data_IF_631867002760
#
_entry.id   IF_631867002760
#
_cell.length_a   1.000
_cell.length_b   1.000
_cell.length_c   1.000
_cell.angle_alpha   90.00
_cell.angle_beta   90.00
_cell.angle_gamma   90.00
#
_symmetry.space_group_name_H-M   'P 1'
#
loop_
_entity.id
_entity.type
_entity.pdbx_description
1 polymer ?
#
# COMPACT_ATOMS: atom_id res chain seq x y z
N UNK A 1 -17.45 -11.44 -12.04
CA UNK A 1 -16.34 -12.99 -11.39
C UNK A 1 -16.43 -11.86 -10.22
N UNK A 2 -16.86 -12.55 -8.61
CA UNK A 2 -16.73 -12.65 -7.18
C UNK A 2 -15.40 -12.75 -7.06
N UNK A 3 -14.76 -12.22 -6.18
CA UNK A 3 -13.42 -12.68 -5.78
C UNK A 3 -13.87 -12.99 -4.43
N UNK A 4 -13.18 -13.81 -3.23
CA UNK A 4 -13.54 -14.06 -1.91
C UNK A 4 -12.89 -13.00 -1.58
N UNK A 5 -13.62 -12.88 -0.32
CA UNK A 5 -13.33 -11.65 0.74
C UNK A 5 -11.77 -11.64 1.14
N UNK A 6 -11.19 -10.44 1.32
CA UNK A 6 -9.82 -10.42 2.01
C UNK A 6 -9.98 -11.23 3.42
N UNK A 7 -10.84 -11.24 4.47
CA UNK A 7 -10.89 -11.93 5.81
C UNK A 7 -11.30 -10.15 6.51
N UNK A 8 -11.36 -10.76 7.69
CA UNK A 8 -11.06 -9.30 8.56
C UNK A 8 -10.32 -8.02 8.44
N UNK A 9 -11.12 -6.95 8.77
CA UNK A 9 -10.22 -5.52 8.73
C UNK A 9 -9.05 -5.62 9.91
N UNK A 10 -7.81 -5.55 9.14
CA UNK A 10 -6.98 -5.60 9.94
C UNK A 10 -6.60 -3.94 10.46
N UNK A 11 -5.21 -3.81 11.53
CA UNK A 11 -4.79 -2.18 11.44
C UNK A 11 -4.01 -2.37 10.17
N UNK A 12 -4.09 -1.09 9.32
CA UNK A 12 -3.65 -0.68 8.38
C UNK A 12 -3.59 1.09 8.92
N UNK A 13 -2.16 1.47 8.13
CA UNK A 13 -1.79 2.77 8.09
C UNK A 13 -2.68 3.52 7.61
N UNK A 14 -2.96 3.20 6.13
CA UNK A 14 -4.19 3.87 4.85
C UNK A 14 -3.61 4.64 4.55
N UNK A 15 -2.59 5.14 4.65
CA UNK A 15 -1.96 5.88 3.50
C UNK A 15 -0.24 5.94 3.70
N UNK A 16 -0.23 4.95 3.58
CA UNK A 16 1.40 4.35 3.35
C UNK A 16 2.22 4.81 1.92
N UNK A 17 2.78 5.58 1.82
CA UNK A 17 2.99 6.69 0.42
C UNK A 17 4.29 7.12 0.99
N UNK A 18 5.52 7.28 0.17
CA UNK A 18 6.70 7.09 -0.21
C UNK A 18 7.04 8.83 0.83
N UNK A 19 5.76 9.69 0.89
CA UNK A 19 6.13 10.97 1.47
C UNK A 19 6.28 10.83 3.17
N UNK A 20 4.95 9.68 3.87
CA UNK A 20 5.24 8.99 4.81
C UNK A 20 6.31 8.31 5.66
N UNK A 21 7.24 7.77 4.70
CA UNK A 21 8.43 7.02 4.84
C UNK A 21 10.07 8.36 5.40
N UNK A 22 9.91 7.38 6.64
CA UNK A 22 11.23 8.43 6.64
C UNK A 22 12.36 7.14 6.34
N UNK A 23 13.97 7.72 5.90
CA UNK A 23 14.89 7.00 5.76
C UNK A 23 16.18 7.86 5.91
N UNK A 24 16.95 6.96 6.49
CA UNK A 24 18.21 7.71 7.03
C UNK A 24 19.22 6.61 6.50
N UNK A 25 20.11 7.02 5.12
CA UNK A 25 20.69 6.16 4.54
C UNK A 25 19.74 4.88 3.67
N UNK A 26 20.12 3.64 4.30
CA UNK A 26 19.53 2.61 3.75
C UNK A 26 18.60 1.79 4.61
N UNK A 27 18.51 2.34 5.62
CA UNK A 27 17.47 2.11 6.95
C UNK A 27 16.27 3.02 6.97
N UNK A 28 15.17 2.34 7.13
CA UNK A 28 13.67 2.95 7.43
C UNK A 28 13.62 3.64 9.21
N UNK A 29 13.71 4.52 9.58
CA UNK A 29 13.70 5.32 10.63
C UNK A 29 12.51 5.92 11.04
N UNK A 30 11.43 5.95 10.15
CA UNK A 30 10.21 6.64 10.81
C UNK A 30 9.32 6.58 9.32
N UNK A 31 7.73 6.19 10.48
CA UNK A 31 6.40 6.96 9.63
C UNK A 31 5.63 7.84 10.44
N UNK A 32 5.13 8.62 8.98
CA UNK A 32 4.47 9.50 9.65
C UNK A 32 3.53 9.59 8.82
N UNK A 33 2.08 11.05 9.31
CA UNK A 33 0.90 10.76 9.19
C UNK A 33 0.08 9.67 9.69
N UNK A 34 0.52 9.69 11.02
CA UNK A 34 -0.23 8.25 11.78
C UNK A 34 -1.61 8.72 11.84
N UNK A 35 -2.43 9.56 11.54
CA UNK A 35 -3.86 10.13 11.85
C UNK A 35 -4.84 9.37 11.28
N UNK A 36 -4.23 8.34 10.30
CA UNK A 36 -5.41 7.57 9.73
C UNK A 36 -5.74 6.10 10.24
N UNK A 37 -4.74 6.07 10.57
CA UNK A 37 -4.39 4.63 11.33
C UNK A 37 -5.71 3.58 12.10
N UNK A 38 -6.18 2.86 11.24
CA UNK A 38 -7.53 2.15 11.68
C UNK A 38 -7.94 0.56 10.85
N UNK A 39 -9.11 0.02 11.41
CA UNK A 39 -9.50 -1.31 10.61
C UNK A 39 -9.12 -0.79 9.00
N UNK A 40 -8.89 -1.47 8.25
CA UNK A 40 -8.76 -1.86 6.55
C UNK A 40 -8.32 -3.12 6.17
N UNK A 41 -8.65 -3.18 5.00
CA UNK A 41 -8.77 -4.25 3.79
C UNK A 41 -6.58 -4.53 4.12
N UNK A 42 -6.60 -5.78 4.69
CA UNK A 42 -4.99 -6.32 4.25
C UNK A 42 -4.28 -6.18 3.49
N UNK A 43 -4.90 -5.72 2.31
CA UNK A 43 -4.14 -5.66 1.29
C UNK A 43 -3.84 -3.97 0.48
N UNK A 44 -4.18 -3.27 1.66
CA UNK A 44 -4.78 -1.64 1.57
C UNK A 44 -2.98 -0.63 1.98
N UNK A 45 -2.10 -1.56 2.79
CA UNK A 45 -0.98 -0.59 2.93
C UNK A 45 0.05 -1.21 1.94
N UNK A 46 -0.12 -2.08 1.34
CA UNK A 46 0.52 -2.65 0.71
C UNK A 46 1.08 -1.61 -0.89
N UNK A 47 0.18 -0.89 -0.73
CA UNK A 47 0.15 0.30 -1.93
C UNK A 47 1.58 0.77 -2.20
N UNK A 48 2.47 0.63 -0.16
CA UNK A 48 3.97 1.28 -0.46
C UNK A 48 4.40 0.47 -1.66
N UNK A 49 4.41 -1.04 -1.77
CA UNK A 49 5.58 -1.59 -2.16
C UNK A 49 5.48 -1.15 -3.97
N UNK A 50 4.18 -0.69 -4.60
CA UNK A 50 3.28 -0.63 -5.77
C UNK A 50 4.18 0.72 -5.83
N UNK A 51 4.44 1.77 -4.89
CA UNK A 51 4.74 3.04 -5.35
C UNK A 51 6.06 3.31 -4.94
N UNK A 52 6.91 2.36 -4.41
CA UNK A 52 8.32 3.02 -3.96
C UNK A 52 9.24 1.50 -4.90
N UNK A 53 8.77 0.19 -5.43
CA UNK A 53 9.66 -0.37 -5.90
C UNK A 53 9.07 -0.97 -7.19
N UNK A 54 10.62 -1.10 -7.89
CA UNK A 54 10.60 -1.80 -9.24
C UNK A 54 9.91 -3.45 -8.95
N UNK A 55 9.83 -4.17 -9.63
CA UNK A 55 9.39 -5.47 -10.15
C UNK A 55 9.93 -6.58 -9.64
N UNK A 56 11.41 -6.37 -9.50
CA UNK A 56 12.34 -7.16 -8.87
C UNK A 56 12.50 -7.11 -7.56
N UNK A 57 11.78 -5.73 -6.50
CA UNK A 57 12.20 -5.35 -5.48
C UNK A 57 10.74 -6.02 -4.84
N UNK A 58 9.75 -5.56 -5.46
CA UNK A 58 8.25 -6.06 -5.43
C UNK A 58 8.26 -7.31 -4.91
N UNK A 59 9.16 -8.02 -6.00
CA UNK A 59 8.48 -9.60 -5.60
C UNK A 59 9.60 -10.21 -4.19
N UNK A 60 10.41 -9.34 -4.05
CA UNK A 60 11.08 -9.56 -2.51
C UNK A 60 10.29 -9.07 -1.33
N UNK A 61 9.49 -8.15 -1.37
CA UNK A 61 8.82 -7.56 -0.57
C UNK A 61 7.47 -8.33 -0.40
N UNK A 62 6.69 -8.76 -1.56
CA UNK A 62 5.68 -10.04 -1.37
C UNK A 62 6.40 -11.29 -0.88
N UNK A 63 7.17 -11.79 -1.01
CA UNK A 63 8.22 -13.12 -0.21
C UNK A 63 7.99 -12.71 1.21
N UNK A 64 8.73 -11.69 1.58
CA UNK A 64 9.24 -11.46 3.27
C UNK A 64 7.46 -11.49 3.73
N UNK A 65 6.81 -10.62 2.85
CA UNK A 65 5.03 -10.86 3.74
C UNK A 65 4.59 -11.75 3.09
N UNK A 66 4.61 -13.12 2.82
CA UNK A 66 4.13 -14.23 2.78
C UNK A 66 2.35 -13.84 1.70
N UNK A 67 2.39 -12.83 1.07
CA UNK A 67 1.30 -12.09 0.58
C UNK A 67 0.92 -13.47 -0.51
N UNK A 68 -0.56 -13.80 -0.39
CA UNK A 68 -0.80 -14.33 -1.02
C UNK A 68 -1.12 -13.96 -3.17
N UNK A 69 -1.11 -14.84 -3.93
CA UNK A 69 -1.53 -14.12 -5.49
C UNK A 69 -2.82 -12.85 -5.11
N UNK A 70 -3.57 -13.56 -4.83
CA UNK A 70 -4.96 -12.74 -4.70
C UNK A 70 -4.83 -11.01 -3.55
N UNK A 71 -3.85 -11.33 -2.84
CA UNK A 71 -3.70 -10.24 -1.72
C UNK A 71 -3.07 -9.54 -2.45
N UNK A 72 -1.80 -10.05 -3.02
CA UNK A 72 -0.83 -8.88 -3.76
C UNK A 72 -1.34 -8.16 -5.00
N UNK A 73 -2.72 -9.46 -6.11
CA UNK A 73 -3.23 -8.06 -6.72
C UNK A 73 -4.47 -7.14 -6.67
N UNK A 74 -4.92 -7.21 -5.40
CA UNK A 74 -5.56 -6.34 -4.86
C UNK A 74 -4.94 -5.68 -4.14
N UNK A 75 -3.62 -5.70 -3.77
CA UNK A 75 -2.94 -4.39 -3.59
C UNK A 75 -2.51 -3.70 -4.27
N UNK A 76 -2.15 -3.93 -5.56
CA UNK A 76 -2.04 -3.68 -6.79
C UNK A 76 -3.56 -2.80 -7.36
N UNK A 77 -4.52 -2.73 -6.91
CA UNK A 77 -5.87 -2.35 -7.66
C UNK A 77 -5.86 -1.13 -6.67
N UNK A 78 -5.36 -1.64 -5.04
CA UNK A 78 -5.67 -0.42 -4.69
C UNK A 78 -4.73 0.79 -4.62
N UNK A 79 -3.86 0.71 -5.14
CA UNK A 79 -2.46 1.44 -5.19
C UNK A 79 -2.92 2.44 -6.98
N UNK A 80 -3.40 1.66 -7.75
CA UNK A 80 -4.51 1.93 -9.02
C UNK A 80 -5.35 2.61 -8.91
N UNK A 81 -6.20 2.42 -7.77
CA UNK A 81 -7.35 3.34 -7.38
C UNK A 81 -6.99 4.27 -7.19
N UNK A 82 -6.00 4.35 -5.77
CA UNK A 82 -5.18 5.64 -5.19
C UNK A 82 -4.89 6.95 -6.61
N UNK A 83 -4.21 6.06 -7.84
CA UNK A 83 -3.61 7.14 -8.68
C UNK A 83 -4.68 7.34 -9.49
N UNK A 84 -5.61 6.93 -9.98
CA UNK A 84 -6.98 7.24 -10.17
C UNK A 84 -7.74 8.48 -9.56
N UNK A 85 -7.38 8.57 -8.76
CA UNK A 85 -8.20 10.06 -7.06
C UNK A 85 -7.28 11.15 -7.56
N UNK A 86 -5.79 11.03 -8.01
CA UNK A 86 -5.04 11.88 -7.68
C UNK A 86 -5.23 12.82 -9.28
N UNK A 87 -5.79 12.28 -10.49
CA UNK A 87 -6.05 12.62 -11.27
C UNK A 87 -7.29 13.69 -11.42
N UNK A 88 -8.23 13.58 -10.49
CA UNK A 88 -9.33 14.38 -10.31
C UNK A 88 -9.10 15.48 -9.25
N UNK A 89 -8.04 15.06 -8.23
CA UNK A 89 -7.81 15.88 -6.84
C UNK A 89 -7.12 17.20 -7.50
N UNK A 90 -5.99 16.75 -8.60
CA UNK A 90 -5.21 17.91 -8.70
C UNK A 90 -5.48 18.43 -10.20
N UNK A 91 -6.78 18.60 -10.82
CA UNK A 91 -7.57 19.41 -11.52
C UNK A 91 -8.09 20.42 -11.19
N UNK A 92 -8.28 20.54 -10.02
CA UNK A 92 -9.19 21.35 -9.11
C UNK A 92 -8.54 22.47 -8.07
N UNK A 93 -7.24 21.65 -7.99
CA UNK A 93 -6.17 22.23 -6.96
C UNK A 93 -5.06 23.09 -7.62
#
# INVERSE_FOLDING_TARGET
RELPPSGPDVLGHRDLIPANLLVRGDRLVGVLDCGSFGPADPALDLVAAWHLFDRSRRETVRAHLGSSQLEWQRGAAWAFQQAMGLVWYYRST
#
